data_IF_334701979783
#
_entry.id   IF_334701979783
#
_cell.length_a   1.000
_cell.length_b   1.000
_cell.length_c   1.000
_cell.angle_alpha   90.00
_cell.angle_beta   90.00
_cell.angle_gamma   90.00
#
_symmetry.space_group_name_H-M   'P 1'
#
loop_
_entity.id
_entity.type
_entity.pdbx_description
1 polymer ?
#
# COMPACT_ATOMS: atom_id res chain seq x y z
N UNK A 1 -7.11 -21.61 0.48
CA UNK A 1 -6.22 -22.59 0.26
C UNK A 1 -6.75 -24.02 -0.39
N UNK A 2 -7.38 -25.00 0.41
CA UNK A 2 -7.17 -26.09 0.11
C UNK A 2 -8.03 -27.03 -1.40
N UNK A 3 -8.95 -26.00 -1.71
CA UNK A 3 -10.05 -26.49 -2.76
C UNK A 3 -8.97 -26.00 -4.21
N UNK A 4 -8.33 -25.83 -4.12
CA UNK A 4 -6.79 -25.49 -5.29
C UNK A 4 -6.34 -26.60 -5.20
N UNK A 5 -5.43 -27.20 -4.08
CA UNK A 5 -4.93 -27.61 -3.88
C UNK A 5 -5.93 -29.26 -4.21
N UNK A 6 -7.22 -29.33 -3.90
CA UNK A 6 -7.94 -30.36 -4.21
C UNK A 6 -8.04 -30.99 -5.47
N UNK A 7 -8.09 -29.76 -6.38
CA UNK A 7 -8.16 -29.58 -7.49
C UNK A 7 -6.55 -29.88 -8.40
N UNK A 8 -5.88 -29.56 -8.17
CA UNK A 8 -4.82 -30.14 -8.36
C UNK A 8 -4.16 -31.43 -8.47
N UNK A 9 -4.61 -32.01 -6.83
CA UNK A 9 -4.72 -33.83 -6.63
C UNK A 9 -5.66 -34.64 -7.74
N UNK A 10 -7.03 -33.90 -7.77
CA UNK A 10 -7.82 -34.40 -8.79
C UNK A 10 -7.88 -34.38 -10.00
N UNK A 11 -6.98 -33.45 -10.26
CA UNK A 11 -6.58 -33.33 -11.54
C UNK A 11 -5.13 -34.67 -11.98
N UNK A 12 -6.47 -35.49 -13.26
CA UNK A 12 -5.15 -36.62 -13.89
C UNK A 12 -3.69 -36.35 -14.35
N UNK A 13 -3.49 -35.14 -14.44
CA UNK A 13 -2.28 -34.34 -14.99
C UNK A 13 -0.69 -35.09 -14.50
N UNK A 14 -0.88 -35.40 -12.75
CA UNK A 14 0.24 -35.66 -12.52
C UNK A 14 0.44 -37.06 -12.77
N UNK A 15 -0.96 -37.96 -12.64
CA UNK A 15 -0.62 -39.61 -13.14
C UNK A 15 -0.58 -40.05 -14.41
N UNK A 16 -1.29 -38.95 -15.76
CA UNK A 16 -0.85 -38.90 -17.05
C UNK A 16 0.60 -38.62 -17.42
N UNK A 17 1.46 -37.59 -16.66
CA UNK A 17 2.68 -37.26 -16.92
C UNK A 17 3.40 -38.24 -16.40
N UNK A 18 3.42 -39.58 -15.57
CA UNK A 18 4.04 -40.26 -14.39
C UNK A 18 4.00 -41.80 -16.01
N UNK A 19 2.46 -41.50 -16.80
CA UNK A 19 2.81 -42.80 -17.63
C UNK A 19 3.38 -42.32 -18.89
N UNK A 20 3.59 -40.98 -19.32
CA UNK A 20 3.90 -40.31 -20.51
C UNK A 20 5.58 -40.63 -19.66
N UNK A 21 6.31 -40.55 -18.66
CA UNK A 21 7.53 -40.81 -18.45
C UNK A 21 7.55 -41.87 -18.48
N UNK A 22 6.92 -42.64 -18.54
CA UNK A 22 7.00 -44.72 -18.27
C UNK A 22 7.15 -45.33 -19.37
N UNK A 23 5.97 -44.97 -20.30
CA UNK A 23 5.88 -45.03 -21.73
C UNK A 23 7.38 -44.46 -22.41
N UNK A 24 7.92 -42.94 -22.50
CA UNK A 24 9.13 -42.71 -22.79
C UNK A 24 10.13 -43.70 -22.20
N UNK A 25 10.22 -44.38 -21.52
CA UNK A 25 11.62 -44.91 -20.57
C UNK A 25 11.81 -46.33 -21.62
N UNK A 26 10.51 -46.69 -21.96
CA UNK A 26 10.05 -48.08 -22.72
C UNK A 26 10.44 -48.01 -24.12
N UNK A 27 10.15 -47.10 -24.80
CA UNK A 27 10.46 -46.74 -26.22
C UNK A 27 11.81 -46.03 -26.16
N UNK A 28 12.35 -45.31 -25.32
CA UNK A 28 13.38 -44.44 -25.82
C UNK A 28 14.52 -45.15 -26.71
N UNK A 29 14.89 -46.04 -26.30
CA UNK A 29 16.28 -46.92 -27.36
C UNK A 29 15.34 -47.21 -28.50
N UNK A 30 14.24 -47.14 -28.83
CA UNK A 30 13.14 -47.51 -30.31
C UNK A 30 13.20 -46.24 -30.96
N UNK A 31 13.11 -44.93 -30.18
CA UNK A 31 12.90 -44.06 -30.69
C UNK A 31 14.20 -43.08 -31.52
N UNK A 32 13.90 -42.25 -32.64
CA UNK A 32 15.33 -41.34 -32.92
C UNK A 32 15.37 -40.72 -31.65
N UNK A 33 16.53 -39.27 -31.83
CA UNK A 33 16.94 -38.43 -30.85
C UNK A 33 16.27 -37.49 -31.36
N UNK A 34 15.32 -36.61 -32.58
CA UNK A 34 14.08 -36.19 -32.40
C UNK A 34 12.74 -36.34 -31.87
N UNK A 35 12.75 -37.33 -31.79
CA UNK A 35 11.52 -38.28 -30.95
C UNK A 35 11.49 -38.20 -29.62
N UNK A 36 12.95 -38.49 -28.99
CA UNK A 36 13.21 -38.66 -27.81
C UNK A 36 13.15 -36.91 -27.33
N UNK A 37 13.47 -36.04 -28.27
CA UNK A 37 14.18 -34.67 -27.78
C UNK A 37 12.21 -34.12 -27.67
N UNK A 38 11.80 -34.20 -28.44
CA UNK A 38 10.45 -33.78 -28.69
C UNK A 38 9.62 -34.43 -27.65
N UNK A 39 9.54 -35.59 -27.36
CA UNK A 39 9.27 -35.83 -25.50
C UNK A 39 9.30 -35.49 -24.26
N UNK A 40 11.04 -35.39 -24.17
CA UNK A 40 11.56 -34.56 -23.58
C UNK A 40 10.87 -33.12 -23.11
N UNK A 41 11.17 -32.38 -24.37
CA UNK A 41 10.24 -30.79 -24.46
C UNK A 41 8.68 -30.73 -24.15
N UNK A 42 7.82 -32.09 -24.82
CA UNK A 42 6.32 -31.93 -24.07
C UNK A 42 6.05 -32.50 -22.41
N UNK A 43 7.09 -33.58 -21.94
CA UNK A 43 7.02 -33.13 -20.63
C UNK A 43 7.96 -31.98 -20.07
N UNK A 44 8.23 -31.35 -20.26
CA UNK A 44 8.84 -29.98 -19.54
C UNK A 44 7.85 -28.91 -19.78
N UNK A 45 7.10 -28.87 -20.63
CA UNK A 45 5.59 -28.13 -21.02
C UNK A 45 4.56 -28.88 -19.73
N UNK A 46 4.33 -30.02 -19.94
CA UNK A 46 3.52 -30.46 -18.72
C UNK A 46 3.85 -30.33 -17.35
N UNK A 47 4.85 -30.50 -16.86
CA UNK A 47 5.71 -29.64 -15.65
C UNK A 47 5.43 -28.26 -15.19
N UNK A 48 5.98 -27.49 -16.38
CA UNK A 48 5.50 -26.35 -16.70
C UNK A 48 3.79 -25.61 -15.94
N UNK A 49 3.24 -26.18 -16.26
CA UNK A 49 2.12 -25.84 -15.75
C UNK A 49 1.72 -26.56 -14.77
N UNK A 50 1.92 -27.75 -14.20
CA UNK A 50 1.98 -28.28 -12.75
C UNK A 50 2.92 -26.98 -11.98
N UNK A 51 3.64 -26.64 -12.41
CA UNK A 51 4.78 -25.95 -11.39
C UNK A 51 3.98 -24.53 -11.62
N UNK A 52 3.56 -24.22 -12.36
CA UNK A 52 2.35 -22.40 -12.26
C UNK A 52 1.09 -22.90 -11.74
N UNK A 53 0.86 -23.97 -11.47
CA UNK A 53 -0.17 -24.45 -10.25
C UNK A 53 0.36 -24.53 -8.65
N UNK A 54 1.10 -24.82 -8.69
CA UNK A 54 1.56 -24.66 -7.30
C UNK A 54 2.69 -23.86 -7.00
N UNK A 55 2.82 -22.82 -8.19
CA UNK A 55 2.67 -21.69 -7.24
C UNK A 55 1.71 -20.45 -7.07
N UNK A 56 0.61 -20.61 -8.03
CA UNK A 56 -0.58 -20.26 -7.13
C UNK A 56 -0.86 -20.72 -6.01
N UNK A 57 -0.81 -21.77 -5.50
CA UNK A 57 -1.12 -22.66 -4.39
C UNK A 57 -0.16 -21.82 -3.13
N UNK A 58 1.29 -21.86 -3.20
CA UNK A 58 2.42 -21.24 -2.71
C UNK A 58 2.15 -19.71 -2.39
N UNK A 59 1.84 -18.92 -3.39
CA UNK A 59 1.60 -17.78 -3.24
C UNK A 59 -0.07 -17.16 -2.20
N UNK A 60 -0.67 -17.86 -2.46
CA UNK A 60 -2.05 -17.94 -1.91
C UNK A 60 -1.56 -18.42 -0.58
N UNK A 61 -1.07 -19.44 -0.46
CA UNK A 61 -0.52 -20.05 1.06
C UNK A 61 0.19 -19.33 1.87
N UNK A 62 1.41 -18.40 1.44
CA UNK A 62 1.97 -16.92 1.75
C UNK A 62 0.75 -16.24 2.30
N UNK A 63 0.28 -15.56 1.67
CA UNK A 63 -0.73 -14.31 2.15
C UNK A 63 -2.00 -14.91 3.24
N UNK A 64 -2.10 -16.25 3.68
CA UNK A 64 -3.01 -16.38 4.38
C UNK A 64 -2.56 -16.26 5.87
N UNK A 65 -1.12 -16.33 5.97
CA UNK A 65 -0.75 -15.78 7.30
C UNK A 65 -0.50 -14.41 8.11
N UNK A 66 -1.34 -13.64 6.89
CA UNK A 66 -0.99 -12.24 7.49
C UNK A 66 0.40 -11.21 6.77
N UNK A 67 1.03 -9.97 7.03
CA UNK A 67 1.33 -9.11 6.28
C UNK A 67 2.98 -9.56 5.79
N UNK A 68 3.45 -10.21 6.78
CA UNK A 68 5.06 -11.21 6.83
C UNK A 68 4.67 -12.42 7.00
N UNK A 69 4.00 -13.29 6.82
CA UNK A 69 4.29 -14.08 7.08
C UNK A 69 4.13 -15.21 5.62
N UNK A 70 4.69 -16.21 5.84
CA UNK A 70 5.32 -17.06 4.61
C UNK A 70 6.33 -16.09 3.43
N UNK A 71 6.95 -14.71 3.77
CA UNK A 71 7.80 -14.03 3.30
C UNK A 71 9.24 -14.70 3.00
N UNK A 72 9.14 -15.01 4.62
CA UNK A 72 10.65 -15.86 5.04
C UNK A 72 10.93 -16.89 4.25
N UNK A 73 10.09 -17.65 4.30
CA UNK A 73 10.23 -19.04 3.47
C UNK A 73 10.85 -18.81 1.83
N UNK A 74 9.67 -17.81 1.16
CA UNK A 74 9.90 -17.71 0.13
C UNK A 74 11.48 -17.10 -0.11
N UNK A 75 12.04 -15.80 0.42
CA UNK A 75 13.19 -15.68 0.44
C UNK A 75 14.15 -16.11 0.65
N UNK A 76 14.06 -17.01 1.79
CA UNK A 76 15.25 -18.12 2.87
C UNK A 76 15.24 -19.50 1.46
N UNK A 77 13.71 -19.89 0.84
CA UNK A 77 13.77 -21.34 -0.08
C UNK A 77 13.64 -21.21 -1.79
N UNK A 78 12.77 -20.57 -1.34
CA UNK A 78 12.29 -20.27 -2.97
C UNK A 78 13.28 -19.54 -3.71
N UNK A 79 13.79 -18.84 -3.66
CA UNK A 79 14.69 -17.53 -4.20
C UNK A 79 16.31 -18.10 -4.83
N UNK A 80 16.55 -18.70 -3.35
CA UNK A 80 17.74 -19.38 -4.25
C UNK A 80 17.59 -20.93 -4.95
N UNK A 81 16.41 -21.11 -4.51
CA UNK A 81 16.57 -22.77 -5.50
C UNK A 81 16.48 -21.91 -7.06
N UNK A 82 15.55 -20.46 -7.23
CA UNK A 82 15.44 -19.95 -8.74
C UNK A 82 16.67 -19.58 -8.76
N UNK A 83 17.65 -18.79 -8.36
CA UNK A 83 18.89 -18.68 -8.53
C UNK A 83 19.82 -19.32 -9.05
N UNK A 84 19.77 -20.89 -8.51
CA UNK A 84 20.75 -21.83 -8.77
C UNK A 84 19.92 -22.12 -10.16
N UNK A 85 19.03 -22.76 -10.26
CA UNK A 85 18.32 -23.34 -11.23
C UNK A 85 18.38 -22.27 -12.47
N UNK A 86 18.96 -20.69 -12.38
CA UNK A 86 19.19 -19.94 -13.47
C UNK A 86 20.42 -19.88 -14.32
N UNK A 87 21.38 -20.38 -13.23
CA UNK A 87 22.83 -20.55 -13.24
C UNK A 87 22.81 -22.04 -13.86
N UNK A 88 22.53 -23.13 -13.54
CA UNK A 88 22.38 -24.43 -13.82
C UNK A 88 22.21 -24.21 -15.31
N UNK A 89 21.17 -23.73 -16.12
CA UNK A 89 20.78 -23.97 -17.57
C UNK A 89 21.78 -23.14 -17.98
N UNK A 90 22.70 -22.56 -17.94
CA UNK A 90 23.71 -21.67 -18.62
C UNK A 90 24.98 -22.98 -18.68
N UNK A 91 25.30 -24.06 -17.77
CA UNK A 91 26.20 -24.82 -17.97
C UNK A 91 26.14 -25.68 -19.20
N UNK A 92 26.70 -25.64 -19.95
CA UNK A 92 27.47 -26.24 -21.28
C UNK A 92 28.49 -26.16 -21.37
N UNK A 93 29.43 -26.86 -20.87
CA UNK A 93 30.69 -27.17 -20.34
C UNK A 93 31.58 -26.38 -19.24
N UNK A 94 32.37 -27.00 -18.40
CA UNK A 94 33.50 -26.71 -17.51
C UNK A 94 34.70 -26.14 -18.91
N UNK A 95 34.80 -24.58 -19.06
CA UNK A 95 35.85 -23.75 -19.88
C UNK A 95 36.40 -22.95 -18.54
N UNK A 96 37.80 -23.38 -18.09
CA UNK A 96 38.44 -22.79 -17.55
C UNK A 96 39.30 -21.60 -18.28
N UNK A 97 38.62 -20.39 -18.44
CA UNK A 97 39.33 -19.28 -18.55
C UNK A 97 38.05 -17.88 -17.91
N UNK A 98 39.12 -17.26 -16.99
CA UNK A 98 38.60 -15.81 -16.83
C UNK A 98 37.72 -14.40 -16.92
N UNK A 99 36.41 -15.25 -16.90
CA UNK A 99 35.56 -14.54 -16.89
C UNK A 99 35.04 -13.38 -15.67
N UNK A 100 34.70 -12.57 -15.51
CA UNK A 100 34.14 -11.73 -14.77
C UNK A 100 32.30 -12.64 -14.05
N UNK A 101 32.74 -12.95 -12.96
CA UNK A 101 31.58 -12.96 -11.92
C UNK A 101 30.53 -12.30 -12.33
N UNK A 102 29.27 -12.54 -12.99
CA UNK A 102 27.69 -11.78 -12.81
C UNK A 102 27.70 -11.37 -11.83
N UNK A 103 28.29 -12.45 -10.63
CA UNK A 103 28.28 -11.72 -9.01
C UNK A 103 28.76 -10.52 -8.71
N UNK A 104 29.63 -10.00 -9.27
CA UNK A 104 30.45 -8.53 -9.46
C UNK A 104 29.10 -7.72 -9.76
N UNK A 105 28.69 -7.38 -10.65
CA UNK A 105 27.27 -6.79 -11.10
C UNK A 105 26.14 -6.95 -10.16
N UNK A 106 26.10 -8.05 -9.92
CA UNK A 106 24.70 -8.26 -9.32
C UNK A 106 24.95 -7.08 -7.39
N UNK A 107 26.28 -7.53 -6.91
CA UNK A 107 26.81 -7.27 -5.66
C UNK A 107 26.50 -5.58 -5.63
N UNK A 108 27.68 -5.00 -6.64
CA UNK A 108 27.67 -3.43 -7.27
C UNK A 108 26.33 -2.71 -7.05
N UNK A 109 25.45 -3.74 -7.61
CA UNK A 109 23.68 -2.81 -7.41
C UNK A 109 23.05 -2.98 -5.79
N UNK A 110 23.06 -4.17 -5.35
CA UNK A 110 22.93 -4.07 -4.25
C UNK A 110 23.40 -3.45 -3.01
N UNK A 111 24.97 -2.89 -3.25
CA UNK A 111 25.46 -2.00 -2.43
C UNK A 111 24.72 -0.26 -2.56
N UNK A 112 24.74 -0.16 -3.94
CA UNK A 112 23.85 1.40 -4.49
C UNK A 112 22.59 1.08 -4.34
N UNK A 113 21.67 0.44 -4.07
CA UNK A 113 19.98 0.50 -3.58
C UNK A 113 19.76 0.48 -2.07
N UNK A 114 20.92 -0.04 -1.34
CA UNK A 114 20.95 -0.42 0.05
C UNK A 114 21.35 1.32 0.58
N UNK A 115 22.42 1.76 0.08
CA UNK A 115 22.93 3.11 0.42
C UNK A 115 21.95 4.36 -0.12
N UNK A 116 21.23 4.25 -0.81
CA UNK A 116 19.99 4.85 -0.82
C UNK A 116 19.25 5.01 -0.12
N UNK A 117 18.60 3.46 -0.11
CA UNK A 117 17.41 3.62 1.25
C UNK A 117 17.74 3.98 2.21
N UNK A 118 19.27 3.58 3.46
CA UNK A 118 19.86 4.23 3.88
C UNK A 118 19.87 5.98 4.28
N UNK A 119 19.97 6.65 3.15
CA UNK A 119 20.08 8.22 2.99
C UNK A 119 18.67 8.54 3.17
N UNK A 120 17.34 8.00 2.52
CA UNK A 120 15.98 7.79 2.25
C UNK A 120 15.49 7.78 4.06
N UNK A 121 16.21 6.72 4.72
CA UNK A 121 15.52 6.66 6.46
C UNK A 121 16.30 7.75 7.37
N UNK A 122 17.76 8.46 6.95
CA UNK A 122 18.43 8.77 7.98
C UNK A 122 17.40 10.26 7.72
N UNK A 123 17.25 11.04 6.43
CA UNK A 123 16.32 12.04 6.08
C UNK A 123 15.03 11.94 6.83
N UNK A 124 14.08 10.69 6.96
CA UNK A 124 12.97 10.63 7.64
C UNK A 124 13.01 11.03 8.82
N UNK A 125 13.94 10.25 9.54
CA UNK A 125 14.06 10.48 10.96
C UNK A 125 14.60 11.60 11.40
N UNK A 126 15.75 12.66 10.61
CA UNK A 126 15.62 14.50 10.76
C UNK A 126 14.54 14.40 10.67
N UNK A 127 13.82 14.56 9.33
CA UNK A 127 12.08 15.24 9.75
C UNK A 127 11.46 15.21 10.68
N UNK A 128 11.46 14.09 10.86
CA UNK A 128 10.72 13.31 12.85
C UNK A 128 11.17 14.28 13.37
N UNK A 129 12.28 13.97 14.21
CA UNK A 129 13.05 14.98 15.04
C UNK A 129 12.77 16.27 14.97
N UNK A 130 13.40 16.50 13.73
CA UNK A 130 12.51 18.44 13.60
C UNK A 130 11.23 19.21 13.78
N UNK A 131 10.28 17.92 13.17
CA UNK A 131 9.00 18.10 13.71
C UNK A 131 8.65 18.12 15.11
N UNK A 132 8.89 16.64 15.99
CA UNK A 132 9.03 16.48 16.80
C UNK A 132 9.34 18.03 17.27
N UNK A 133 10.62 18.54 17.86
CA UNK A 133 10.78 19.81 18.04
C UNK A 133 10.11 21.15 17.86
N UNK A 134 9.41 21.08 16.73
CA UNK A 134 8.82 22.76 16.75
C UNK A 134 7.12 22.03 17.28
N UNK A 135 6.55 21.10 17.08
CA UNK A 135 5.69 20.70 17.86
C UNK A 135 6.05 21.09 19.67
N UNK A 136 6.58 20.58 20.37
CA UNK A 136 6.95 20.74 21.50
C UNK A 136 7.42 22.63 21.84
N UNK A 137 7.91 23.01 20.99
CA UNK A 137 8.35 24.84 20.72
C UNK A 137 7.13 25.17 21.18
N UNK A 138 5.98 25.19 19.81
CA UNK A 138 4.67 25.81 19.77
C UNK A 138 4.15 25.49 21.07
N UNK A 139 4.10 24.03 21.61
CA UNK A 139 3.60 23.71 22.74
C UNK A 139 4.08 24.45 24.02
N UNK A 140 4.83 24.20 24.07
CA UNK A 140 5.42 25.68 25.08
C UNK A 140 5.48 27.45 24.87
N UNK A 141 5.18 27.82 23.83
CA UNK A 141 4.60 28.69 23.25
C UNK A 141 3.35 29.02 23.71
N UNK A 142 2.34 28.09 23.40
CA UNK A 142 0.86 28.16 24.48
C UNK A 142 0.29 28.01 25.68
N UNK A 143 1.81 27.46 25.73
CA UNK A 143 1.52 27.37 27.76
C UNK A 143 1.91 28.52 28.47
N UNK A 144 3.08 28.99 27.48
CA UNK A 144 3.06 30.62 28.63
C UNK A 144 1.81 31.53 28.00
N UNK A 145 1.81 31.50 26.38
CA UNK A 145 0.60 32.73 26.47
C UNK A 145 -0.04 32.33 26.99
N UNK A 146 -1.06 30.76 27.52
CA UNK A 146 -2.21 30.47 28.59
C UNK A 146 -2.13 31.48 30.22
N UNK A 147 -0.65 30.81 30.55
CA UNK A 147 -0.59 31.85 32.00
C UNK A 147 -0.20 33.73 31.66
N UNK A 148 0.01 33.80 30.59
CA UNK A 148 0.29 35.73 30.26
C UNK A 148 -1.28 35.55 30.29
N UNK A 149 -2.14 35.08 29.57
CA UNK A 149 -3.48 34.96 29.38
C UNK A 149 -3.73 34.95 30.87
N UNK A 150 -4.01 34.03 31.69
CA UNK A 150 -4.50 34.09 33.22
C UNK A 150 -4.11 35.11 34.02
N UNK A 151 -2.91 35.23 34.08
CA UNK A 151 -2.11 36.31 34.65
C UNK A 151 -3.01 38.12 34.25
N UNK A 152 -3.51 38.11 33.29
CA UNK A 152 -3.83 39.29 32.88
C UNK A 152 -5.46 39.05 33.55
N UNK A 153 -6.26 38.60 32.99
CA UNK A 153 -7.62 38.01 33.76
C UNK A 153 -7.45 38.17 35.52
N UNK A 154 -6.63 37.54 36.22
CA UNK A 154 -6.64 38.32 37.48
C UNK A 154 -6.13 39.61 37.75
N UNK A 155 -5.47 40.15 36.90
CA UNK A 155 -5.13 42.09 37.28
C UNK A 155 -6.21 42.66 36.91
N UNK A 156 -7.09 41.90 35.32
CA UNK A 156 -8.56 42.81 35.30
C UNK A 156 -9.45 42.63 36.53
N UNK A 157 -9.37 41.25 37.14
CA UNK A 157 -10.18 40.97 38.20
C UNK A 157 -9.78 41.63 39.61
N UNK A 158 -8.97 41.56 40.14
CA UNK A 158 -8.21 43.33 40.72
C UNK A 158 -8.46 44.33 40.51
N UNK A 159 -8.38 45.26 39.75
CA UNK A 159 -8.77 46.13 39.46
C UNK A 159 -10.40 46.76 39.24
N UNK A 160 -10.83 45.45 38.80
CA UNK A 160 -12.52 45.72 39.28
C UNK A 160 -13.00 45.91 40.47
N UNK A 161 -12.21 45.35 41.47
CA UNK A 161 -12.43 45.85 42.66
C UNK A 161 -12.53 46.77 43.79
N UNK A 162 -11.50 47.66 43.45
CA UNK A 162 -11.06 49.06 43.43
C UNK A 162 -11.97 50.38 42.86
N UNK A 163 -13.16 50.27 42.22
CA UNK A 163 -13.66 50.89 41.66
C UNK A 163 -15.01 51.48 41.51
N UNK A 164 -16.05 50.44 42.87
CA UNK A 164 -16.84 50.82 43.11
C UNK A 164 -17.22 51.49 44.63
N UNK A 165 -17.07 52.98 44.60
CA UNK A 165 -17.85 53.70 45.37
C UNK A 165 -17.91 55.13 44.98
N UNK A 166 -18.65 55.47 44.54
CA UNK A 166 -19.53 57.02 44.41
C UNK A 166 -20.65 57.20 43.20
N UNK A 167 -21.57 56.59 43.10
CA UNK A 167 -22.40 58.02 42.31
C UNK A 167 -22.78 58.98 42.99
N UNK A 168 -23.30 59.76 42.19
CA UNK A 168 -23.48 60.76 40.78
C UNK A 168 -23.89 61.91 40.37
N UNK A 169 -23.50 62.17 38.98
CA UNK A 169 -25.09 63.43 38.53
C UNK A 169 -24.66 63.80 37.15
N UNK A 170 -25.76 63.64 36.50
CA UNK A 170 -26.08 64.71 35.12
C UNK A 170 -25.62 65.13 34.14
N UNK A 171 -26.37 65.37 33.28
CA UNK A 171 -25.89 65.89 31.86
C UNK A 171 -25.61 65.53 30.42
N UNK A 172 -25.70 65.21 29.63
CA UNK A 172 -26.04 65.42 28.11
C UNK A 172 -26.49 67.07 27.67
N UNK A 173 -26.59 67.52 26.42
CA UNK A 173 -25.72 66.35 24.90
C UNK A 173 -25.58 67.49 24.14
N UNK A 174 -24.90 66.94 23.08
CA UNK A 174 -24.96 67.84 21.30
C UNK A 174 -23.48 67.85 20.51
N UNK A 175 -23.69 67.05 19.20
CA UNK A 175 -23.55 67.33 17.93
C UNK A 175 -21.72 67.58 17.26
N UNK A 176 -22.03 66.70 16.54
CA UNK A 176 -21.65 67.15 14.97
C UNK A 176 -20.03 67.53 14.39
N UNK A 177 -19.81 66.41 13.65
CA UNK A 177 -19.26 66.39 12.66
C UNK A 177 -17.34 66.59 12.06
N UNK A 178 -17.15 65.40 11.32
CA UNK A 178 -16.52 66.09 10.42
C UNK A 178 -14.79 66.14 10.89
N UNK A 179 -13.93 65.56 10.88
CA UNK A 179 -12.71 65.79 10.08
C UNK A 179 -12.04 64.12 9.57
N UNK A 180 -12.01 63.68 8.51
CA UNK A 180 -10.71 62.55 8.08
C UNK A 180 -9.98 63.31 7.52
N UNK A 181 -8.66 62.98 7.83
CA UNK A 181 -7.47 62.56 7.00
C UNK A 181 -6.53 61.44 7.83
N UNK A 182 -6.11 60.06 7.68
CA UNK A 182 -5.70 59.26 6.85
C UNK A 182 -4.12 59.12 7.71
N UNK A 183 -3.91 57.88 8.23
CA UNK A 183 -2.26 57.56 7.94
C UNK A 183 -2.80 55.78 8.18
N UNK A 184 -3.11 54.87 7.19
CA UNK A 184 -2.19 54.07 6.11
C UNK A 184 -1.07 53.81 6.63
N UNK A 185 -1.14 52.50 6.48
CA UNK A 185 -1.66 51.11 5.94
C UNK A 185 -0.66 49.92 6.05
N UNK A 186 -0.83 48.55 6.18
CA UNK A 186 0.04 47.67 5.35
C UNK A 186 -0.96 46.38 5.67
N UNK A 187 -1.11 45.78 4.78
CA UNK A 187 -1.83 44.30 3.89
C UNK A 187 -2.90 43.49 4.28
N UNK A 188 -4.19 43.74 4.19
CA UNK A 188 -4.90 43.22 3.41
C UNK A 188 -4.38 41.84 2.24
N UNK A 189 -3.77 41.22 2.46
CA UNK A 189 -3.75 39.93 1.34
C UNK A 189 -2.94 38.07 1.51
N UNK A 190 -3.90 37.89 2.98
CA UNK A 190 -3.82 36.68 3.32
C UNK A 190 -5.20 36.35 3.94
N UNK A 191 -6.56 37.04 3.59
CA UNK A 191 -7.96 36.78 4.09
C UNK A 191 -8.81 35.67 2.85
N UNK A 192 -8.37 36.07 1.55
CA UNK A 192 -9.58 35.67 0.16
C UNK A 192 -9.06 34.52 0.16
N UNK A 193 -7.79 33.85 0.14
CA UNK A 193 -7.22 32.60 -0.66
C UNK A 193 -8.00 31.44 0.20
N UNK A 194 -7.46 31.96 1.61
CA UNK A 194 -7.89 30.94 2.84
C UNK A 194 -9.33 30.83 2.47
N UNK A 195 -10.65 31.08 2.52
CA UNK A 195 -11.66 30.51 2.20
C UNK A 195 -12.35 29.73 0.98
N UNK A 196 -11.58 30.39 -0.07
CA UNK A 196 -12.11 29.68 -0.99
C UNK A 196 -11.26 28.09 -1.34
N UNK A 197 -10.12 27.88 -1.19
CA UNK A 197 -9.56 26.76 -0.77
C UNK A 197 -10.72 25.77 0.12
N UNK A 198 -10.66 26.31 1.21
CA UNK A 198 -11.62 25.19 2.25
C UNK A 198 -13.23 25.29 1.26
N UNK A 199 -13.52 25.80 0.22
CA UNK A 199 -14.40 25.96 -0.33
C UNK A 199 -14.18 24.66 -1.56
N UNK A 200 -13.20 24.57 -2.22
CA UNK A 200 -12.87 23.69 -2.81
C UNK A 200 -12.79 22.33 -2.49
N UNK A 201 -12.13 22.44 -1.03
CA UNK A 201 -12.18 20.64 -0.56
C UNK A 201 -13.18 20.12 0.04
N UNK A 202 -14.21 20.88 0.04
CA UNK A 202 -15.43 20.62 0.88
C UNK A 202 -16.17 20.19 -0.28
N UNK A 203 -16.36 21.13 -1.51
CA UNK A 203 -16.62 20.35 -2.89
C UNK A 203 -16.25 19.50 -3.30
N UNK A 204 -14.93 18.84 -3.23
CA UNK A 204 -14.23 17.80 -4.14
C UNK A 204 -14.69 16.71 -2.66
N UNK A 205 -15.03 16.82 -1.60
CA UNK A 205 -15.60 15.67 -0.39
C UNK A 205 -16.95 15.52 -1.33
N UNK A 206 -17.58 16.60 -1.37
CA UNK A 206 -18.95 16.16 -1.58
C UNK A 206 -19.36 15.27 -3.08
N UNK A 207 -18.08 15.66 -4.17
CA UNK A 207 -17.98 15.15 -5.14
C UNK A 207 -17.68 13.19 -4.93
N UNK A 208 -16.70 13.41 -4.48
CA UNK A 208 -16.07 12.12 -3.72
C UNK A 208 -17.20 11.14 -2.96
N UNK A 209 -17.89 11.69 -2.39
CA UNK A 209 -19.13 11.21 -1.49
C UNK A 209 -20.19 10.50 -2.47
N UNK A 210 -20.52 11.33 -3.68
CA UNK A 210 -21.60 10.89 -4.50
C UNK A 210 -20.94 10.14 -5.76
N UNK A 211 -19.85 9.79 -5.65
CA UNK A 211 -18.92 9.32 -6.62
C UNK A 211 -19.13 7.84 -5.77
N UNK A 212 -18.85 7.37 -4.70
CA UNK A 212 -18.77 6.40 -3.44
C UNK A 212 -20.04 5.75 -3.87
N UNK A 213 -21.30 6.95 -3.18
CA UNK A 213 -22.56 6.42 -3.32
C UNK A 213 -23.24 5.70 -5.00
N UNK A 214 -22.52 6.50 -5.98
CA UNK A 214 -22.72 6.04 -6.86
C UNK A 214 -22.26 4.32 -7.68
N UNK A 215 -20.77 4.00 -7.37
CA UNK A 215 -19.90 3.04 -7.19
C UNK A 215 -20.73 2.14 -6.01
N UNK A 216 -21.23 2.23 -5.09
CA UNK A 216 -21.71 1.94 -3.71
C UNK A 216 -23.19 1.05 -4.87
N UNK A 217 -23.94 1.76 -4.83
CA UNK A 217 -25.24 0.97 -5.80
C UNK A 217 -25.20 0.85 -6.91
N UNK A 218 -24.56 0.72 -7.84
CA UNK A 218 -23.16 -0.31 -8.83
C UNK A 218 -22.86 -1.69 -8.72
N UNK A 219 -21.95 -1.61 -7.63
CA UNK A 219 -21.30 -2.72 -6.84
C UNK A 219 -22.37 -3.17 -6.18
N UNK A 220 -23.62 -2.74 -5.34
CA UNK A 220 -24.86 -3.74 -4.94
C UNK A 220 -25.86 -3.86 -6.16
N UNK A 221 -25.86 -3.59 -7.49
CA UNK A 221 -26.36 -3.69 -8.78
C UNK A 221 -25.90 -5.47 -9.24
N UNK A 222 -24.53 -4.88 -9.30
CA UNK A 222 -23.62 -6.15 -9.87
C UNK A 222 -23.90 -7.09 -9.10
N UNK A 223 -23.49 -7.29 -7.87
CA UNK A 223 -23.81 -8.38 -6.61
C UNK A 223 -25.02 -8.71 -6.78
N UNK A 224 -26.22 -8.04 -6.56
CA UNK A 224 -27.67 -8.78 -6.94
C UNK A 224 -28.19 -9.16 -8.19
N UNK A 225 -27.20 -8.88 -9.56
CA UNK A 225 -27.23 -9.42 -10.14
C UNK A 225 -26.77 -10.98 -10.64
N UNK A 226 -25.67 -11.06 -10.12
CA UNK A 226 -24.98 -12.09 -9.39
C UNK A 226 -25.66 -12.95 -8.52
N UNK A 227 -26.12 -13.44 -7.74
CA UNK A 227 -27.28 -13.96 -6.98
C UNK A 227 -28.40 -14.64 -7.74
N UNK A 228 -29.33 -13.66 -8.82
CA UNK A 228 -30.22 -14.06 -9.40
C UNK A 228 -29.89 -14.80 -11.02
N UNK A 229 -28.87 -14.86 -11.22
CA UNK A 229 -28.29 -15.42 -11.96
C UNK A 229 -27.61 -17.35 -11.61
N UNK A 230 -28.50 -17.69 -10.60
CA UNK A 230 -28.18 -19.10 -9.98
C UNK A 230 -29.67 -19.48 -10.49
N UNK A 231 -29.73 -20.30 -11.82
CA UNK A 231 -30.54 -21.48 -12.02
C UNK A 231 -30.46 -22.18 -11.24
N UNK A 232 -31.29 -23.26 -10.55
CA UNK A 232 -31.35 -24.29 -9.86
C UNK A 232 -31.09 -25.18 -10.73
N UNK A 233 -30.03 -25.95 -10.78
CA UNK A 233 -30.26 -27.27 -11.74
C UNK A 233 -30.71 -28.43 -11.29
N UNK A 234 -31.43 -29.33 -12.37
CA UNK A 234 -32.44 -30.45 -12.44
C UNK A 234 -31.78 -31.27 -11.86
N UNK A 235 -32.48 -31.71 -10.23
CA UNK A 235 -32.19 -33.23 -9.50
C UNK A 235 -32.66 -34.17 -10.26
N UNK A 236 -31.94 -35.46 -10.01
CA UNK A 236 -31.78 -36.55 -10.07
C UNK A 236 -33.58 -37.34 -10.48
N UNK A 237 -34.17 -37.33 -11.27
CA UNK A 237 -35.00 -38.50 -11.46
C UNK A 237 -34.94 -39.85 -11.21
N UNK A 238 -35.65 -39.93 -10.08
CA UNK A 238 -35.22 -42.07 -9.67
C UNK A 238 -36.41 -42.37 -10.53
N UNK A 239 -36.27 -43.45 -11.10
CA UNK A 239 -37.14 -44.41 -11.57
C UNK A 239 -37.07 -45.54 -10.85
N UNK A 240 -38.53 -46.16 -10.45
CA UNK A 240 -39.42 -47.61 -9.69
C UNK A 240 -39.49 -48.08 -11.36
#
# INVERSE_FOLDING_TARGET
MAENLRKLVSSETLRLMHDKLDGWLREYNANTCDQNLSHCLELIEQISKVQGQLFRILTTAAQEGGHYDGVEIIKSRLLPWLEASFTAASLGKPVDSRVPSLQDTFDKEKHKESGVRDRDMQQLDSELTSTRNQLNQVQDELKSLQIQEDSRHRNLEHRSTEHRCSEPRASEPRTSEQRRLDQRGIDKRGSEQRPEVISDYEKQLRTLKDEIAVLSAEKSALQGRSARSRTPSPGPRSRS
#
